data_IF_369564675507
#
_entry.id   IF_369564675507
#
_cell.length_a   1.000
_cell.length_b   1.000
_cell.length_c   1.000
_cell.angle_alpha   90.00
_cell.angle_beta   90.00
_cell.angle_gamma   90.00
#
_symmetry.space_group_name_H-M   'P 1'
#
loop_
_entity.id
_entity.type
_entity.pdbx_description
1 polymer ?
#
# COMPACT_ATOMS: atom_id res chain seq x y z
N UNK A 1 13.55 1.92 23.36
CA UNK A 1 13.51 3.08 22.65
C UNK A 1 13.35 4.21 23.35
N UNK A 2 12.55 4.54 24.34
CA UNK A 2 12.39 5.59 25.52
C UNK A 2 13.88 6.22 26.19
N UNK A 3 14.60 5.71 26.85
CA UNK A 3 15.55 5.54 27.01
C UNK A 3 16.73 5.75 26.21
N UNK A 4 16.64 5.65 24.88
CA UNK A 4 17.68 5.60 23.82
C UNK A 4 17.57 7.19 23.78
N UNK A 5 15.97 7.76 23.34
CA UNK A 5 15.42 9.43 23.50
C UNK A 5 15.97 10.27 24.60
N UNK A 6 15.95 9.64 25.69
CA UNK A 6 15.96 10.48 26.85
C UNK A 6 17.94 10.56 27.11
N UNK A 7 18.50 9.79 26.45
CA UNK A 7 20.43 9.77 26.17
C UNK A 7 20.27 11.04 25.38
N UNK A 8 19.53 10.44 23.91
CA UNK A 8 20.03 11.74 22.94
C UNK A 8 18.00 11.57 22.30
N UNK A 9 18.01 13.15 22.88
CA UNK A 9 16.62 13.45 21.79
C UNK A 9 16.39 13.59 20.43
N UNK A 10 17.73 13.77 19.65
CA UNK A 10 17.36 14.14 18.30
C UNK A 10 18.13 13.09 17.27
N UNK A 11 18.03 11.86 18.05
CA UNK A 11 18.10 10.08 17.11
C UNK A 11 17.11 9.76 17.01
N UNK A 12 16.61 10.07 15.63
CA UNK A 12 15.50 9.29 14.85
C UNK A 12 15.03 8.36 14.74
N UNK A 13 15.92 7.42 14.81
CA UNK A 13 15.59 6.05 14.63
C UNK A 13 14.86 5.06 15.84
N UNK A 14 15.67 5.77 16.79
CA UNK A 14 14.76 5.46 18.36
C UNK A 14 13.34 5.78 18.43
N UNK A 15 13.01 7.18 17.71
CA UNK A 15 11.55 7.80 17.87
C UNK A 15 10.62 6.98 16.75
N UNK A 16 11.15 6.64 15.61
CA UNK A 16 10.52 6.35 14.48
C UNK A 16 10.23 4.62 14.88
N UNK A 17 11.31 4.20 15.43
CA UNK A 17 11.12 2.90 16.11
C UNK A 17 9.97 2.53 17.31
N UNK A 18 9.80 3.35 17.99
CA UNK A 18 8.76 3.96 19.05
C UNK A 18 7.76 4.47 18.62
N UNK A 19 7.24 4.70 17.45
CA UNK A 19 6.39 5.40 16.73
C UNK A 19 5.68 3.91 15.84
N UNK A 20 6.02 3.15 15.25
CA UNK A 20 6.24 2.15 15.18
C UNK A 20 5.30 1.12 16.07
N UNK A 21 6.32 0.58 17.02
CA UNK A 21 5.95 -0.01 18.59
C UNK A 21 4.45 0.50 19.22
N UNK A 22 4.11 1.91 18.78
CA UNK A 22 2.93 2.98 19.48
C UNK A 22 1.89 1.79 18.78
N UNK A 23 2.48 2.49 17.18
CA UNK A 23 1.04 1.97 16.02
C UNK A 23 0.65 1.16 16.46
N UNK A 24 1.38 -0.67 16.44
CA UNK A 24 1.02 -2.02 16.52
C UNK A 24 0.78 -1.88 18.22
N UNK A 25 0.78 -1.51 19.15
CA UNK A 25 -0.14 -1.97 20.46
C UNK A 25 -1.61 -0.81 20.47
N UNK A 26 -1.65 -0.53 19.41
CA UNK A 26 -3.09 0.36 19.48
C UNK A 26 -2.89 2.29 20.10
N UNK A 27 -1.73 2.33 20.65
CA UNK A 27 -1.82 4.16 21.03
C UNK A 27 -1.30 4.64 19.44
N UNK A 28 -1.94 5.21 18.86
CA UNK A 28 -2.17 5.35 17.68
C UNK A 28 -1.92 7.09 17.76
N UNK A 29 -2.38 7.72 18.93
CA UNK A 29 -2.07 9.11 18.99
C UNK A 29 -1.17 9.61 19.01
N UNK A 30 -0.08 8.79 19.97
CA UNK A 30 1.41 9.08 19.87
C UNK A 30 2.44 8.45 19.15
N UNK A 31 1.43 6.97 18.13
CA UNK A 31 2.65 6.30 17.60
C UNK A 31 2.38 7.37 16.04
N UNK A 32 1.77 8.47 15.36
CA UNK A 32 1.97 8.87 14.59
C UNK A 32 2.61 9.99 14.57
N UNK A 33 2.76 10.37 16.03
CA UNK A 33 3.56 11.30 16.47
C UNK A 33 5.02 11.22 16.50
N UNK A 34 5.08 10.18 16.71
CA UNK A 34 6.86 9.49 16.70
C UNK A 34 6.70 8.92 15.11
N UNK A 35 6.28 8.54 14.66
CA UNK A 35 6.38 8.27 13.17
C UNK A 35 6.66 9.76 12.19
N UNK A 36 6.60 10.45 12.74
CA UNK A 36 7.08 11.74 11.68
C UNK A 36 8.53 11.37 11.80
N UNK A 37 9.20 11.01 12.77
CA UNK A 37 10.62 10.89 12.82
C UNK A 37 11.21 10.48 11.52
N UNK A 38 10.48 9.52 10.82
CA UNK A 38 10.88 8.47 9.63
C UNK A 38 11.61 9.75 9.09
N UNK A 39 11.06 10.56 8.65
CA UNK A 39 11.59 11.90 7.49
C UNK A 39 13.33 12.13 7.94
N UNK A 40 13.65 12.14 9.28
CA UNK A 40 15.24 12.41 9.77
C UNK A 40 16.00 10.93 9.82
N UNK A 41 15.24 9.52 9.75
CA UNK A 41 15.95 8.44 9.74
C UNK A 41 16.95 8.28 8.30
N UNK A 42 18.14 7.49 8.76
CA UNK A 42 18.81 7.50 7.47
C UNK A 42 18.56 6.32 6.07
N UNK A 43 18.01 5.46 7.38
CA UNK A 43 17.11 3.96 5.99
C UNK A 43 15.64 4.48 5.86
N UNK A 44 15.30 5.57 5.89
CA UNK A 44 13.76 5.49 5.27
C UNK A 44 14.41 6.26 3.69
N UNK A 45 13.64 4.75 2.95
CA UNK A 45 13.65 4.63 1.58
C UNK A 45 12.81 5.33 0.51
N UNK A 46 12.44 6.17 1.50
CA UNK A 46 11.45 7.44 0.57
C UNK A 46 12.04 8.80 0.35
N UNK A 47 12.03 8.64 -0.93
CA UNK A 47 12.38 10.04 -1.39
C UNK A 47 12.28 11.13 -0.62
N UNK A 48 13.24 12.47 -0.36
CA UNK A 48 12.69 13.59 0.36
C UNK A 48 12.29 14.38 -0.63
N UNK A 49 10.62 15.21 -0.72
CA UNK A 49 10.13 16.05 -1.74
C UNK A 49 10.07 17.02 -1.41
N UNK A 50 10.35 18.01 -2.23
CA UNK A 50 9.78 19.86 -1.96
C UNK A 50 8.79 20.14 -2.50
N UNK A 51 7.76 20.64 -1.67
CA UNK A 51 6.39 21.24 -2.42
C UNK A 51 6.30 22.52 -1.70
N UNK A 52 5.88 23.41 -2.94
CA UNK A 52 5.77 24.87 -2.75
C UNK A 52 4.69 25.57 -1.09
N UNK A 53 3.98 24.38 -1.43
CA UNK A 53 2.71 24.70 -0.50
C UNK A 53 3.21 24.46 1.10
N UNK A 54 2.15 24.94 1.66
CA UNK A 54 2.03 25.06 3.62
C UNK A 54 1.62 23.56 3.86
N UNK A 55 2.43 23.08 5.07
CA UNK A 55 2.63 21.84 5.16
C UNK A 55 0.99 21.80 6.18
N UNK A 56 0.37 20.79 6.17
CA UNK A 56 -0.90 20.84 7.02
C UNK A 56 -1.00 20.17 7.69
N UNK A 57 -1.67 21.25 8.73
CA UNK A 57 -1.59 20.47 10.56
C UNK A 57 -2.46 20.47 10.50
N UNK A 58 -3.99 19.72 10.10
CA UNK A 58 -5.13 19.22 10.73
C UNK A 58 -6.07 20.23 10.71
N UNK A 59 -5.57 21.69 10.39
CA UNK A 59 -6.62 23.17 10.08
C UNK A 59 -7.97 22.12 9.81
N UNK A 60 -9.12 23.61 9.58
CA UNK A 60 -10.56 23.04 8.90
C UNK A 60 -9.59 22.94 7.10
N UNK A 61 -10.44 22.36 6.08
CA UNK A 61 -10.32 22.49 4.38
C UNK A 61 -11.83 22.59 4.19
N UNK A 62 -12.55 23.24 4.40
CA UNK A 62 -13.54 22.91 3.86
C UNK A 62 -13.55 24.09 2.40
N UNK A 63 -13.89 24.48 1.76
CA UNK A 63 -13.24 24.49 0.06
C UNK A 63 -11.88 24.73 -0.38
N UNK A 64 -10.92 24.61 0.54
CA UNK A 64 -9.66 24.25 0.35
C UNK A 64 -9.24 23.41 -0.37
N UNK A 65 -8.03 23.47 -1.09
CA UNK A 65 -7.51 22.46 -2.04
C UNK A 65 -5.84 21.78 -1.04
N UNK A 66 -5.59 20.25 -1.26
CA UNK A 66 -4.67 19.84 -0.49
C UNK A 66 -4.22 18.82 -1.36
N UNK A 67 -2.87 19.16 -1.57
CA UNK A 67 -1.67 17.75 -1.83
C UNK A 67 -1.59 16.89 -0.96
N UNK A 68 -1.91 15.91 -1.66
CA UNK A 68 -1.29 14.38 -0.96
C UNK A 68 -0.46 13.80 -1.54
N UNK A 69 0.64 13.99 -1.24
CA UNK A 69 1.71 13.37 -1.74
C UNK A 69 2.24 11.91 -1.65
N UNK A 70 2.50 10.96 -2.63
CA UNK A 70 2.56 9.58 -2.02
C UNK A 70 4.33 9.30 -1.53
N UNK A 71 4.43 8.80 -0.77
CA UNK A 71 5.31 8.15 -0.20
C UNK A 71 5.45 6.66 -0.26
N UNK A 72 6.94 6.11 0.39
CA UNK A 72 6.92 4.26 0.28
C UNK A 72 6.62 3.34 -0.71
N UNK A 73 6.50 2.36 -0.63
CA UNK A 73 6.54 1.64 -1.80
C UNK A 73 4.21 1.63 -2.09
N UNK A 74 3.92 0.94 -3.31
CA UNK A 74 3.01 0.77 -3.86
C UNK A 74 1.58 -0.05 -2.44
N UNK A 75 2.31 -1.08 -2.01
CA UNK A 75 1.51 -1.62 -0.84
C UNK A 75 1.13 -0.28 0.09
N UNK A 76 1.97 0.28 0.36
CA UNK A 76 1.54 1.77 1.65
C UNK A 76 1.14 2.72 1.01
N UNK A 77 1.08 2.74 -0.11
CA UNK A 77 -0.10 3.86 -1.43
C UNK A 77 -1.36 3.35 -1.09
N UNK A 78 -1.62 2.34 -1.70
CA UNK A 78 -2.70 1.63 -1.14
C UNK A 78 -3.41 1.52 0.05
N UNK A 79 -2.72 1.15 0.83
CA UNK A 79 -2.87 1.41 2.84
C UNK A 79 -3.30 2.84 3.14
N UNK A 80 -2.69 3.22 2.57
CA UNK A 80 -2.92 5.02 3.42
C UNK A 80 -3.79 5.98 1.78
N UNK A 81 -4.06 5.78 1.15
CA UNK A 81 -5.56 5.81 0.31
C UNK A 81 -6.57 5.96 0.85
N UNK A 82 -6.59 4.89 1.73
CA UNK A 82 -8.01 4.70 2.55
C UNK A 82 -8.40 5.84 3.42
N UNK A 83 -7.45 6.62 3.85
CA UNK A 83 -7.83 8.43 3.87
C UNK A 83 -8.41 9.09 2.93
N UNK A 84 -7.98 9.16 1.77
CA UNK A 84 -8.62 10.17 0.89
C UNK A 84 -9.86 10.73 1.15
N UNK A 85 -11.26 9.33 0.78
CA UNK A 85 -12.40 10.32 1.37
C UNK A 85 -12.19 10.68 2.01
N UNK A 86 -11.55 10.88 3.53
CA UNK A 86 -11.86 11.51 4.85
C UNK A 86 -11.84 13.05 4.35
N UNK A 87 -10.71 13.48 3.63
CA UNK A 87 -10.43 14.90 3.23
C UNK A 87 -11.98 15.20 2.70
N UNK A 88 -12.29 14.36 1.38
CA UNK A 88 -13.64 14.40 0.60
C UNK A 88 -14.56 14.82 1.51
N UNK A 89 -14.85 14.26 2.66
CA UNK A 89 -15.83 14.54 3.54
C UNK A 89 -15.81 15.74 4.18
N UNK A 90 -14.03 16.23 4.29
CA UNK A 90 -13.94 17.54 4.95
C UNK A 90 -14.31 18.74 3.57
N UNK A 91 -14.96 18.32 2.45
CA UNK A 91 -14.93 19.24 1.62
C UNK A 91 -13.98 19.58 1.03
N UNK A 92 -12.73 18.98 0.99
CA UNK A 92 -11.45 19.46 0.43
C UNK A 92 -11.48 19.43 -0.97
N UNK A 93 -10.55 19.92 -1.80
CA UNK A 93 -10.17 19.74 -3.30
C UNK A 93 -8.75 19.36 -3.08
N UNK A 94 -9.09 17.40 -3.18
CA UNK A 94 -7.88 16.23 -3.26
C UNK A 94 -7.20 16.55 -4.56
N UNK A 95 -5.67 16.69 -4.41
CA UNK A 95 -5.22 16.53 -5.39
C UNK A 95 -4.02 15.40 -4.81
N UNK A 96 -3.83 13.87 -5.55
CA UNK A 96 -2.66 13.07 -5.35
C UNK A 96 -1.79 12.43 -6.74
N UNK A 97 -0.66 12.43 -6.18
CA UNK A 97 0.02 11.47 -7.19
C UNK A 97 0.03 10.06 -6.57
N UNK A 98 0.47 8.99 -7.27
CA UNK A 98 0.59 7.76 -7.10
C UNK A 98 1.56 7.01 -7.98
N UNK A 99 2.09 5.97 -7.66
CA UNK A 99 2.73 4.88 -8.68
C UNK A 99 2.07 4.73 -9.87
N UNK A 100 2.74 4.89 -10.90
CA UNK A 100 2.00 4.70 -12.44
C UNK A 100 1.47 3.47 -12.49
N UNK A 101 1.54 2.88 -11.97
CA UNK A 101 0.65 1.05 -11.99
C UNK A 101 -0.85 1.45 -11.11
N UNK A 102 -0.90 2.28 -10.29
CA UNK A 102 -1.80 2.53 -9.88
C UNK A 102 -3.06 3.58 -10.29
N UNK A 103 -2.54 4.41 -10.82
CA UNK A 103 -2.99 5.39 -11.72
C UNK A 103 -4.52 5.25 -11.98
N UNK A 104 -4.66 4.00 -13.08
CA UNK A 104 -5.97 3.37 -13.49
C UNK A 104 -7.05 3.00 -12.02
N UNK A 105 -6.14 2.26 -11.09
CA UNK A 105 -7.14 1.70 -9.75
C UNK A 105 -7.79 3.27 -8.92
N UNK A 106 -6.59 4.03 -8.85
CA UNK A 106 -6.84 5.51 -8.12
C UNK A 106 -7.85 5.83 -8.73
N UNK A 107 -7.99 6.04 -10.33
CA UNK A 107 -8.92 7.06 -10.86
C UNK A 107 -10.51 6.42 -10.79
N UNK A 108 -10.28 4.96 -10.42
CA UNK A 108 -11.75 4.67 -10.49
C UNK A 108 -12.23 4.43 -9.03
N UNK A 109 -11.38 3.98 -8.07
CA UNK A 109 -11.58 4.27 -6.72
C UNK A 109 -11.87 5.78 -6.28
N UNK A 110 -11.18 6.66 -6.74
CA UNK A 110 -11.34 8.28 -6.38
C UNK A 110 -11.14 9.33 -7.56
N UNK A 111 -12.85 8.86 -7.89
CA UNK A 111 -13.37 10.19 -9.23
C UNK A 111 -13.43 11.43 -9.17
N UNK A 112 -13.36 11.59 -7.81
CA UNK A 112 -13.62 13.30 -7.47
C UNK A 112 -11.88 13.90 -6.80
N UNK A 113 -11.25 13.01 -6.91
CA UNK A 113 -9.01 13.40 -6.49
C UNK A 113 -8.83 13.35 -8.14
N UNK A 114 -8.56 14.57 -7.99
CA UNK A 114 -6.93 14.68 -8.98
C UNK A 114 -5.98 13.46 -9.14
N UNK A 115 -5.80 13.35 -9.90
CA UNK A 115 -4.24 12.16 -9.65
C UNK A 115 -3.34 12.00 -10.68
N UNK A 116 -2.20 12.16 -10.59
CA UNK A 116 -1.05 12.58 -11.30
C UNK A 116 0.17 10.99 -11.18
N UNK A 117 1.10 10.84 -11.55
CA UNK A 117 1.98 10.09 -11.49
C UNK A 117 3.01 10.70 -10.64
N UNK A 118 3.29 9.73 -9.96
CA UNK A 118 4.89 10.14 -9.03
C UNK A 118 5.67 10.62 -9.67
N UNK A 119 6.18 11.31 -10.16
CA UNK A 119 7.36 11.74 -11.30
C UNK A 119 8.46 12.50 -10.49
N UNK A 120 9.99 12.54 -10.41
CA UNK A 120 10.74 13.27 -10.03
C UNK A 120 11.41 13.30 -11.13
N UNK A 121 11.49 15.02 -11.48
CA UNK A 121 10.93 16.16 -10.73
C UNK A 121 9.30 15.77 -11.08
N UNK A 122 8.50 16.37 -9.89
CA UNK A 122 7.11 16.18 -9.84
C UNK A 122 6.49 17.00 -11.12
N UNK A 123 5.47 16.85 -11.62
CA UNK A 123 4.99 17.60 -12.83
C UNK A 123 4.22 18.63 -12.70
N UNK A 124 4.29 19.64 -13.01
CA UNK A 124 4.31 21.18 -12.96
C UNK A 124 2.74 21.48 -12.19
N UNK A 125 1.82 20.85 -12.23
CA UNK A 125 0.35 20.97 -11.76
C UNK A 125 0.45 20.91 -9.96
N UNK A 126 1.34 19.53 -9.57
CA UNK A 126 1.90 19.91 -7.97
C UNK A 126 2.47 20.91 -7.54
N UNK A 127 3.19 21.47 -8.43
CA UNK A 127 4.03 22.79 -7.93
C UNK A 127 3.16 23.92 -7.82
N UNK A 128 1.84 24.08 -7.91
CA UNK A 128 0.96 25.04 -8.04
C UNK A 128 0.94 26.23 -6.90
N UNK A 129 1.39 27.19 -6.45
CA UNK A 129 1.22 28.03 -5.63
C UNK A 129 -0.57 28.34 -4.91
N UNK A 130 -1.04 27.97 -5.53
CA UNK A 130 -2.77 28.18 -5.43
C UNK A 130 -3.16 27.28 -4.80
N UNK A 131 -2.67 26.19 -4.70
CA UNK A 131 -2.75 24.78 -3.84
C UNK A 131 -2.04 25.36 -2.21
N UNK A 132 -3.40 25.22 -1.27
CA UNK A 132 -3.66 25.51 0.06
C UNK A 132 -2.98 25.06 0.80
N UNK A 133 -2.54 23.75 0.62
CA UNK A 133 -1.95 22.63 2.30
C UNK A 133 -1.52 21.50 1.05
N UNK A 134 -0.55 21.07 1.43
CA UNK A 134 0.48 19.36 1.08
C UNK A 134 0.48 18.81 2.32
N UNK A 135 0.53 17.67 2.23
CA UNK A 135 0.92 16.41 3.57
C UNK A 135 1.48 15.20 2.55
N UNK A 136 2.53 14.33 3.39
CA UNK A 136 3.04 13.13 2.60
C UNK A 136 1.64 12.48 3.05
N UNK A 137 1.55 10.95 2.22
CA UNK A 137 -0.06 10.54 2.48
C UNK A 137 0.15 9.76 3.79
N UNK A 138 1.45 9.07 4.20
CA UNK A 138 1.32 8.12 5.77
C UNK A 138 1.11 9.42 7.32
N UNK A 139 1.60 10.58 6.71
CA UNK A 139 1.33 11.72 7.74
C UNK A 139 -0.11 12.10 7.96
N UNK A 140 -0.75 11.14 6.98
CA UNK A 140 -2.15 11.70 7.62
C UNK A 140 -3.06 10.63 8.66
N UNK A 141 -2.32 9.65 8.30
CA UNK A 141 -2.83 9.17 10.09
C UNK A 141 -2.77 9.94 11.58
N UNK A 142 -1.61 10.73 11.61
CA UNK A 142 -1.79 11.66 12.97
C UNK A 142 -3.04 12.59 13.07
N UNK A 143 -4.12 12.76 11.72
CA UNK A 143 -5.12 13.57 12.21
C UNK A 143 -6.19 12.62 11.66
N UNK A 144 -5.83 11.77 10.88
CA UNK A 144 -7.38 11.30 10.58
C UNK A 144 -7.69 9.99 11.65
N UNK A 145 -6.94 8.95 11.83
CA UNK A 145 -6.48 7.71 12.74
C UNK A 145 -6.08 7.93 14.19
N UNK A 146 -6.50 9.26 14.75
CA UNK A 146 -6.09 9.39 16.17
C UNK A 146 -6.61 7.84 17.19
N UNK A 147 -6.96 7.33 16.91
CA UNK A 147 -7.44 6.43 17.85
C UNK A 147 -8.57 5.35 16.87
N UNK A 148 -8.56 4.00 17.73
CA UNK A 148 -9.03 2.62 16.54
C UNK A 148 -10.62 3.10 16.28
N UNK A 149 -11.46 3.86 16.76
CA UNK A 149 -12.95 4.15 16.02
C UNK A 149 -12.91 5.33 14.75
N UNK A 150 -12.11 5.29 14.75
CA UNK A 150 -11.49 6.16 13.13
C UNK A 150 -11.24 5.64 12.59
N UNK A 151 -11.33 3.94 12.28
CA UNK A 151 -10.87 3.12 11.09
C UNK A 151 -12.77 2.40 10.83
N UNK A 152 -13.40 2.40 11.96
CA UNK A 152 -14.57 2.09 11.83
C UNK A 152 -15.74 2.62 10.87
N UNK A 153 -14.61 2.81 9.69
CA UNK A 153 -15.80 3.45 8.35
C UNK A 153 -16.57 2.41 8.14
N UNK A 154 -18.41 2.83 8.09
CA UNK A 154 -18.91 1.92 7.35
C UNK A 154 -18.79 0.82 6.50
N UNK A 155 -18.05 -0.30 6.39
CA UNK A 155 -18.48 -1.60 5.67
C UNK A 155 -17.99 -1.41 4.26
N UNK A 156 -17.55 -0.08 3.51
CA UNK A 156 -17.08 0.36 2.22
C UNK A 156 -15.79 0.25 1.55
N UNK A 157 -15.76 -1.03 0.90
CA UNK A 157 -13.96 -0.76 -0.21
C UNK A 157 -14.00 0.62 -0.97
N UNK A 158 -12.77 0.76 -0.66
CA UNK A 158 -12.51 2.05 -0.68
C UNK A 158 -11.81 2.07 -2.48
N UNK A 159 -11.47 0.66 -2.76
CA UNK A 159 -10.75 0.04 -3.66
C UNK A 159 -11.95 -0.43 -4.57
N UNK A 160 -11.99 -0.17 -6.29
CA UNK A 160 -12.86 -0.66 -7.02
C UNK A 160 -11.87 -1.27 -7.86
N UNK A 161 -11.77 -2.21 -8.25
CA UNK A 161 -11.16 -3.56 -9.22
C UNK A 161 -11.81 -2.99 -10.64
N UNK A 162 -11.40 -3.34 -11.70
CA UNK A 162 -11.91 -3.02 -12.96
C UNK A 162 -12.98 -3.99 -13.74
N UNK A 163 -14.07 -3.25 -13.92
CA UNK A 163 -15.15 -4.76 -13.81
C UNK A 163 -15.18 -5.78 -15.25
N UNK A 164 -14.63 -5.02 -16.26
CA UNK A 164 -14.36 -5.98 -17.52
C UNK A 164 -13.00 -6.85 -17.08
N UNK A 165 -12.28 -6.30 -16.45
CA UNK A 165 -11.01 -6.94 -15.93
C UNK A 165 -11.17 -8.56 -15.54
N UNK A 166 -12.38 -8.03 -14.24
CA UNK A 166 -12.41 -9.07 -13.14
C UNK A 166 -13.21 -9.67 -14.02
N UNK A 167 -14.13 -9.82 -14.85
CA UNK A 167 -15.67 -10.73 -15.50
C UNK A 167 -14.84 -11.20 -16.01
N UNK A 168 -13.79 -11.07 -17.08
CA UNK A 168 -12.62 -11.77 -18.15
C UNK A 168 -11.91 -12.90 -17.15
N UNK A 169 -11.07 -12.36 -16.19
CA UNK A 169 -10.58 -13.15 -15.57
C UNK A 169 -11.10 -14.15 -14.82
N UNK A 170 -12.45 -14.01 -14.04
CA UNK A 170 -13.40 -14.94 -13.26
C UNK A 170 -13.89 -15.78 -14.32
N UNK A 171 -14.26 -15.63 -15.69
CA UNK A 171 -14.93 -16.36 -16.68
C UNK A 171 -13.59 -17.35 -17.59
N UNK A 172 -12.50 -16.97 -16.98
CA UNK A 172 -11.12 -17.72 -17.71
C UNK A 172 -10.49 -19.02 -16.83
N UNK A 173 -10.83 -17.87 -15.08
CA UNK A 173 -10.52 -19.19 -13.77
C UNK A 173 -11.62 -20.33 -13.75
N UNK A 174 -12.59 -19.67 -13.82
CA UNK A 174 -14.07 -20.60 -13.45
C UNK A 174 -14.00 -21.52 -14.51
N UNK A 175 -13.64 -21.46 -15.45
CA UNK A 175 -13.94 -22.18 -16.99
C UNK A 175 -12.46 -23.75 -16.82
N UNK A 176 -11.34 -23.10 -16.31
CA UNK A 176 -10.58 -24.09 -16.13
C UNK A 176 -10.38 -24.73 -14.59
N UNK A 177 -11.11 -24.20 -13.32
CA UNK A 177 -11.29 -24.94 -12.22
C UNK A 177 -12.28 -25.66 -11.79
N UNK A 178 -13.87 -25.67 -13.08
CA UNK A 178 -15.11 -26.03 -12.95
C UNK A 178 -15.51 -25.62 -11.50
N UNK A 179 -15.82 -26.57 -10.51
CA UNK A 179 -16.28 -26.57 -9.39
C UNK A 179 -15.09 -25.93 -8.19
N UNK A 180 -14.22 -26.50 -8.68
CA UNK A 180 -12.65 -26.10 -7.64
C UNK A 180 -12.85 -24.10 -6.95
N UNK A 181 -12.90 -24.35 -5.84
CA UNK A 181 -12.34 -22.99 -4.83
C UNK A 181 -11.19 -22.40 -5.72
N UNK A 182 -11.42 -21.24 -6.68
CA UNK A 182 -10.05 -20.52 -6.82
C UNK A 182 -9.63 -20.03 -5.45
N UNK A 183 -7.74 -20.14 -5.24
CA UNK A 183 -7.05 -19.89 -4.33
C UNK A 183 -6.17 -19.12 -5.21
N UNK A 184 -5.74 -18.14 -5.37
CA UNK A 184 -4.45 -17.13 -5.21
C UNK A 184 -3.18 -17.32 -4.32
N UNK A 185 -1.91 -17.54 -5.15
CA UNK A 185 -1.01 -17.26 -4.00
C UNK A 185 -0.13 -16.82 -4.42
N UNK A 186 0.93 -16.00 -3.80
CA UNK A 186 2.03 -14.88 -3.42
C UNK A 186 3.16 -15.56 -2.35
N UNK A 187 4.27 -15.80 -2.20
CA UNK A 187 5.10 -16.48 -1.50
C UNK A 187 6.33 -15.48 -1.27
N UNK A 188 6.53 -14.87 -2.24
CA UNK A 188 8.10 -14.35 -2.32
C UNK A 188 7.45 -12.77 -2.07
N UNK A 189 8.99 -11.94 -1.87
CA UNK A 189 8.93 -10.45 -2.06
C UNK A 189 10.30 -10.06 -2.52
N UNK A 190 9.97 -9.75 -3.58
CA UNK A 190 11.30 -8.90 -4.15
C UNK A 190 12.18 -7.90 -3.53
N UNK A 191 11.76 -7.72 -2.42
CA UNK A 191 12.63 -6.61 -1.19
C UNK A 191 14.14 -7.18 -0.85
N UNK A 192 15.17 -6.71 -1.38
CA UNK A 192 16.27 -7.01 -0.58
C UNK A 192 16.69 -7.34 0.33
N UNK A 193 16.10 -6.01 1.40
CA UNK A 193 16.42 -5.87 2.84
C UNK A 193 15.68 -6.97 3.93
N UNK A 194 14.23 -7.17 3.36
CA UNK A 194 13.82 -7.95 4.06
C UNK A 194 12.90 -8.78 3.80
N UNK A 195 13.25 -9.45 2.34
CA UNK A 195 12.49 -10.02 1.16
C UNK A 195 12.50 -11.60 2.08
N UNK A 196 13.61 -12.02 1.50
CA UNK A 196 13.97 -13.45 2.71
C UNK A 196 13.14 -13.86 3.74
N UNK A 197 13.41 -12.89 5.11
CA UNK A 197 12.50 -13.15 6.10
C UNK A 197 11.25 -13.37 5.86
N UNK A 198 10.32 -12.63 4.52
CA UNK A 198 9.58 -12.32 4.52
C UNK A 198 8.39 -13.31 3.34
N UNK A 199 9.80 -14.19 2.51
CA UNK A 199 9.67 -15.41 1.95
C UNK A 199 9.03 -16.81 2.33
N UNK A 200 8.60 -17.47 1.95
CA UNK A 200 8.96 -18.97 1.97
C UNK A 200 9.03 -19.43 0.35
N UNK A 201 9.29 -20.88 0.57
CA UNK A 201 9.48 -22.08 -0.56
C UNK A 201 8.35 -23.03 -0.68
N UNK A 202 8.28 -23.12 -2.15
CA UNK A 202 7.08 -23.89 -2.30
C UNK A 202 6.49 -25.51 -1.94
N UNK A 203 8.15 -25.63 -1.50
CA UNK A 203 8.37 -27.09 -0.86
C UNK A 203 7.82 -26.85 0.18
N UNK A 204 7.65 -26.12 1.08
CA UNK A 204 6.86 -26.08 2.17
C UNK A 204 4.98 -26.07 2.39
N UNK A 205 4.55 -25.90 0.82
CA UNK A 205 3.68 -25.66 1.00
C UNK A 205 2.92 -26.71 0.04
N UNK A 206 3.87 -27.98 -0.17
CA UNK A 206 3.31 -29.11 -0.89
C UNK A 206 1.87 -29.43 -0.32
N UNK A 207 1.55 -30.03 1.09
CA UNK A 207 0.09 -30.60 1.42
C UNK A 207 -0.87 -29.58 1.50
N UNK A 208 -1.00 -28.42 1.08
CA UNK A 208 -1.76 -27.49 1.08
C UNK A 208 -1.84 -27.89 -1.03
N UNK A 209 -0.54 -27.02 -1.94
CA UNK A 209 -1.06 -27.57 -3.29
C UNK A 209 -1.22 -28.52 -4.21
N UNK A 210 -1.18 -29.72 -3.20
CA UNK A 210 -1.80 -30.98 -3.30
C UNK A 210 -3.22 -31.38 -3.15
N UNK A 211 -3.70 -30.70 -2.77
CA UNK A 211 -5.07 -30.47 -2.55
C UNK A 211 -6.32 -30.48 -3.82
N UNK A 212 -7.04 -31.82 -4.36
CA UNK A 212 -7.29 -32.19 -5.22
C UNK A 212 -8.74 -31.22 -5.78
N UNK A 213 -8.90 -30.41 -4.77
CA UNK A 213 -10.59 -29.51 -4.48
C UNK A 213 -10.51 -28.42 -4.38
N UNK A 214 -9.18 -28.10 -4.71
CA UNK A 214 -8.73 -26.19 -5.07
C UNK A 214 -8.05 -26.09 -6.43
N UNK A 215 -7.95 -25.07 -7.01
CA UNK A 215 -7.34 -24.05 -8.07
C UNK A 215 -6.36 -23.32 -7.83
N UNK A 216 -5.32 -23.70 -8.04
CA UNK A 216 -4.27 -22.71 -7.73
C UNK A 216 -3.71 -21.84 -8.43
N UNK A 217 -3.78 -20.33 -8.51
CA UNK A 217 -3.60 -19.73 -9.49
C UNK A 217 -2.33 -18.74 -9.26
N UNK A 218 -1.46 -18.97 -9.76
CA UNK A 218 0.06 -17.76 -9.46
C UNK A 218 -0.19 -16.50 -9.54
N UNK A 219 -0.36 -15.76 -8.03
CA UNK A 219 -0.28 -13.87 -8.28
C UNK A 219 1.22 -13.57 -7.91
N UNK A 220 2.48 -14.46 -7.74
CA UNK A 220 3.45 -14.16 -7.65
C UNK A 220 4.45 -13.24 -8.90
N UNK A 221 4.58 -12.37 -8.17
CA UNK A 221 5.00 -11.13 -9.52
C UNK A 221 6.83 -11.84 -9.50
N UNK A 222 7.53 -11.56 -10.29
CA UNK A 222 8.85 -11.71 -10.80
C UNK A 222 9.08 -13.25 -11.37
N UNK A 223 10.64 -13.42 -11.68
CA UNK A 223 10.79 -14.48 -12.31
C UNK A 223 10.64 -16.03 -11.12
N UNK A 224 9.43 -16.63 -11.38
CA UNK A 224 9.44 -17.46 -10.39
C UNK A 224 9.04 -19.01 -11.25
N UNK A 225 8.96 -18.52 -12.35
CA UNK A 225 8.55 -19.51 -13.30
C UNK A 225 9.45 -21.17 -13.12
N UNK A 226 10.53 -21.34 -13.30
CA UNK A 226 11.44 -22.38 -12.80
C UNK A 226 11.24 -23.08 -11.10
N UNK A 227 11.00 -22.29 -10.49
CA UNK A 227 10.51 -22.87 -9.16
C UNK A 227 9.46 -23.56 -9.10
N UNK A 228 8.11 -22.96 -9.83
CA UNK A 228 6.81 -23.63 -10.16
C UNK A 228 6.63 -24.91 -10.87
N UNK A 229 7.73 -24.85 -11.74
CA UNK A 229 7.84 -25.92 -12.47
C UNK A 229 9.07 -27.42 -11.96
N UNK A 230 9.64 -26.97 -11.36
CA UNK A 230 10.28 -27.57 -10.26
C UNK A 230 9.95 -28.25 -9.50
N UNK A 231 9.03 -27.74 -8.66
CA UNK A 231 7.94 -27.97 -7.32
C UNK A 231 7.03 -29.10 -8.32
N UNK A 232 6.00 -28.55 -9.53
CA UNK A 232 5.55 -29.83 -10.12
C UNK A 232 5.86 -31.19 -10.69
N UNK A 233 6.99 -30.49 -10.73
CA UNK A 233 7.89 -32.12 -11.91
C UNK A 233 8.15 -32.98 -10.39
N UNK A 234 8.22 -32.31 -9.47
CA UNK A 234 8.87 -33.20 -8.67
C UNK A 234 8.07 -33.85 -7.72
N UNK A 235 6.36 -33.66 -8.34
CA UNK A 235 5.24 -33.62 -7.22
C UNK A 235 4.46 -34.00 -8.17
N UNK A 236 3.92 -34.97 -8.49
CA UNK A 236 2.77 -35.92 -9.86
C UNK A 236 1.75 -34.92 -9.51
N UNK A 237 1.41 -34.65 -7.97
CA UNK A 237 -0.68 -33.90 -7.64
C UNK A 237 -0.69 -32.50 -7.05
N UNK A 238 0.54 -32.08 -7.95
CA UNK A 238 0.38 -30.35 -7.39
C UNK A 238 0.40 -30.14 -8.31
N UNK A 239 -0.69 -29.37 -8.69
CA UNK A 239 -0.89 -28.02 -9.73
C UNK A 239 -0.75 -26.44 -9.48
N UNK A 240 -0.29 -25.58 -10.04
CA UNK A 240 -0.06 -24.59 -9.53
C UNK A 240 -0.22 -23.73 -11.39
N UNK A 241 -1.37 -23.07 -11.73
CA UNK A 241 -1.93 -22.70 -12.91
C UNK A 241 -0.88 -20.62 -13.20
N UNK A 242 -0.14 -21.08 -14.05
CA UNK A 242 0.66 -20.32 -14.61
C UNK A 242 -0.01 -19.28 -15.66
N UNK A 243 -0.41 -17.73 -15.34
CA UNK A 243 -0.99 -17.13 -16.07
C UNK A 243 -0.38 -16.02 -16.81
N UNK A 244 0.21 -16.26 -18.08
CA UNK A 244 1.14 -15.67 -18.57
C UNK A 244 0.68 -14.34 -19.33
N UNK A 245 -0.99 -13.86 -18.90
CA UNK A 245 -1.41 -12.76 -19.28
C UNK A 245 -2.14 -11.69 -18.20
N UNK A 246 -1.10 -12.30 -17.10
CA UNK A 246 -1.18 -11.40 -16.11
C UNK A 246 0.39 -11.52 -15.48
N UNK A 247 1.24 -10.19 -15.80
CA UNK A 247 2.48 -9.77 -15.04
C UNK A 247 2.43 -9.32 -13.59
#
# INVERSE_FOLDING_TARGET
>A
YQNAIEIQPNYAEPHNNLGQTLLLKGDLHQGWKEYEWRWQCKDFSSEIRYFPQVLWNGSDLNGKSILVWTEQGVGDQIMFASMLDDLLQMEAKVITDCDTRLIPLFKRAFPKIQIFPRDNPPVQQLLDTNIDYQIPIGSLGRWLRSNQNDFKRKNQSYLQACPEKTSKLKTKYKKLAGNKPLIGISWKSGNQNFGEAKSTSLKFWTSILSRQDCFFINLQYGNVKQEVEEHISNKNDTSIYLDNDID
#
